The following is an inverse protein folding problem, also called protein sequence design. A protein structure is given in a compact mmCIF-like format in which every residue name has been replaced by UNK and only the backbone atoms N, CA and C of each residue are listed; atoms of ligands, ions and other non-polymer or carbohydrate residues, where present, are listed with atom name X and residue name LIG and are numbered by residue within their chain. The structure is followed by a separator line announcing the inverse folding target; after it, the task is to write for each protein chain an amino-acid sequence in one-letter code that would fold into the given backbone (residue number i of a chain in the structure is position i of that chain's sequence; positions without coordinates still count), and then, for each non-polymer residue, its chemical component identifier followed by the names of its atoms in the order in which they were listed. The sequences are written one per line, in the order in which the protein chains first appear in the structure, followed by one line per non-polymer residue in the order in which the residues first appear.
data_IF_451287271781
#
_entry.id   IF_451287271781
#
_cell.length_a   1.000
_cell.length_b   1.000
_cell.length_c   1.000
_cell.angle_alpha   90.00
_cell.angle_beta   90.00
_cell.angle_gamma   90.00
#
_symmetry.space_group_name_H-M   'P 1'
#
loop_
_entity.id
_entity.type
_entity.pdbx_description
1 polymer ?
#
# COMPACT_ATOMS: atom_id res chain seq x y z
N UNK A 1 7.38 -7.08 8.70
CA UNK A 1 6.55 -7.73 7.52
C UNK A 1 6.44 -6.23 6.83
N UNK A 2 6.16 -6.92 5.72
CA UNK A 2 5.55 -5.67 4.86
C UNK A 2 4.75 -4.77 5.28
N UNK A 3 3.84 -3.33 5.13
CA UNK A 3 2.97 -3.13 5.43
C UNK A 3 1.93 -3.33 3.91
N UNK A 4 0.75 -3.30 4.06
CA UNK A 4 -0.27 -3.62 2.71
C UNK A 4 -1.34 -2.74 3.34
N UNK A 5 -1.91 -2.13 2.16
CA UNK A 5 -2.85 -1.46 1.65
C UNK A 5 -4.17 -2.04 1.56
N UNK A 6 -5.53 -1.94 2.15
CA UNK A 6 -6.33 -2.29 2.22
C UNK A 6 -7.52 -1.60 1.50
N UNK A 7 -8.73 -2.32 1.75
CA UNK A 7 -9.71 -1.85 0.80
C UNK A 7 -10.30 -0.43 1.19
N UNK A 8 -9.83 0.52 2.29
CA UNK A 8 -10.06 2.06 2.80
C UNK A 8 -9.69 2.57 1.63
N UNK A 9 -8.60 2.05 1.06
CA UNK A 9 -7.81 3.23 0.13
C UNK A 9 -8.79 3.21 -0.99
N UNK A 10 -9.73 2.63 -1.71
CA UNK A 10 -10.29 2.02 -2.76
C UNK A 10 -10.77 3.24 -3.06
N UNK A 11 -10.70 4.23 -4.50
CA UNK A 11 -11.15 5.45 -4.65
C UNK A 11 -11.08 6.32 -3.33
N UNK A 12 -10.38 6.81 -2.84
CA UNK A 12 -9.57 8.01 -1.99
C UNK A 12 -8.58 8.57 -2.71
N UNK A 13 -7.45 7.52 -2.54
CA UNK A 13 -6.14 7.69 -3.16
C UNK A 13 -5.47 8.93 -2.56
N UNK A 14 -5.73 9.25 -1.48
CA UNK A 14 -5.53 10.49 -0.63
C UNK A 14 -3.54 10.70 -0.64
N UNK A 15 -2.85 9.74 -0.85
CA UNK A 15 -1.32 9.98 -0.67
C UNK A 15 -0.48 10.38 0.18
N UNK A 16 -1.17 10.83 1.12
CA UNK A 16 -0.11 11.54 2.25
C UNK A 16 0.83 10.34 2.65
N UNK A 17 0.50 8.87 3.08
CA UNK A 17 1.75 7.58 2.65
C UNK A 17 2.76 7.61 2.27
N UNK A 18 2.46 8.43 0.80
CA UNK A 18 4.09 8.57 -0.48
C UNK A 18 4.66 9.55 0.48
N UNK A 19 4.26 10.98 0.74
CA UNK A 19 5.41 11.54 1.34
C UNK A 19 6.37 11.37 2.53
N UNK A 20 6.04 10.05 2.99
CA UNK A 20 6.76 9.26 4.40
C UNK A 20 7.24 8.34 4.00
N UNK A 21 7.65 7.88 2.99
CA UNK A 21 7.52 6.50 2.69
C UNK A 21 9.60 6.69 2.45
N UNK A 22 10.09 6.26 3.61
CA UNK A 22 11.52 6.77 3.30
C UNK A 22 12.47 5.55 1.65
N UNK A 23 11.55 4.89 1.13
CA UNK A 23 12.11 3.78 0.16
C UNK A 23 11.51 4.03 -1.03
N UNK A 24 10.34 4.87 -1.34
CA UNK A 24 9.36 5.15 -2.57
C UNK A 24 8.52 3.52 -2.50
N UNK A 25 8.36 3.08 -1.69
CA UNK A 25 8.01 1.69 -2.20
C UNK A 25 6.48 1.74 -2.41
N UNK A 26 5.87 2.68 -2.45
CA UNK A 26 4.35 2.93 -2.63
C UNK A 26 4.16 3.58 -4.36
N UNK A 27 3.05 2.90 -4.94
CA UNK A 27 3.02 2.37 -5.72
C UNK A 27 1.43 2.91 -5.92
N UNK A 28 1.26 3.75 -7.13
CA UNK A 28 -0.24 4.29 -7.62
C UNK A 28 -0.55 2.97 -9.01
N UNK A 29 -1.91 2.73 -8.60
CA UNK A 29 -2.38 2.29 -9.46
C UNK A 29 -4.09 2.76 -9.92
N UNK A 30 -4.79 2.27 -10.08
CA UNK A 30 -6.12 2.81 -11.64
C UNK A 30 -6.58 3.14 -9.95
N UNK A 31 -7.36 2.34 -9.24
CA UNK A 31 -8.62 2.23 -8.16
C UNK A 31 -8.22 2.87 -6.47
N UNK A 32 -6.87 2.76 -6.10
CA UNK A 32 -6.13 2.81 -5.10
C UNK A 32 -4.26 2.66 -5.01
N UNK A 33 -4.04 3.19 -3.93
CA UNK A 33 -2.47 2.38 -3.96
C UNK A 33 -1.86 1.44 -3.42
N UNK A 34 -0.42 0.82 -4.03
CA UNK A 34 -0.16 -0.59 -3.24
C UNK A 34 1.08 -0.29 -2.65
N UNK A 35 1.59 -1.16 -0.96
CA UNK A 35 2.79 -1.06 -1.64
C UNK A 35 3.46 -2.24 -1.49
N UNK A 36 4.92 -2.25 -2.46
CA UNK A 36 5.85 -3.54 -2.93
C UNK A 36 5.98 -3.86 -1.60
N UNK A 37 5.71 -5.38 -1.72
CA UNK A 37 6.46 -5.65 -0.29
C UNK A 37 7.63 -5.95 -0.38
N UNK A 38 8.41 -6.48 -1.47
CA UNK A 38 9.89 -6.77 -1.55
C UNK A 38 10.82 -5.15 -1.06
N UNK A 39 10.30 -4.04 -1.64
CA UNK A 39 10.53 -2.58 -1.24
C UNK A 39 10.43 -1.99 0.16
N UNK A 40 9.08 -2.81 0.83
CA UNK A 40 9.46 -2.11 2.16
C UNK A 40 10.35 -2.50 3.21
N UNK A 41 10.52 -1.46 4.16
CA UNK A 41 11.58 -2.17 5.22
C UNK A 41 10.91 -1.57 6.42
N UNK A 42 9.79 -2.19 6.74
CA UNK A 42 9.01 -2.34 8.21
C UNK A 42 9.35 -1.14 8.38
N UNK A 43 9.36 0.15 8.39
CA UNK A 43 9.66 1.51 9.00
C UNK A 43 8.10 1.77 9.28
N UNK A 44 6.93 1.33 9.18
CA UNK A 44 5.69 1.70 10.22
C UNK A 44 5.63 3.37 9.56
N UNK A 45 6.52 4.61 9.12
CA UNK A 45 6.20 6.09 8.85
C UNK A 45 4.78 6.10 8.02
N UNK A 46 4.46 5.10 7.48
CA UNK A 46 3.06 4.91 6.08
C UNK A 46 1.66 5.29 7.20
N UNK A 47 1.99 4.11 8.23
CA UNK A 47 0.50 4.06 8.66
C UNK A 47 -0.19 4.93 9.55
N UNK A 48 0.48 5.86 10.20
CA UNK A 48 0.07 6.74 11.07
C UNK A 48 -0.46 7.89 9.85
N UNK A 49 -0.53 8.55 8.98
CA UNK A 49 -0.14 9.39 7.73
C UNK A 49 -1.51 8.57 6.83
N UNK A 50 -2.26 7.39 7.04
CA UNK A 50 -3.18 7.04 6.13
C UNK A 50 -4.56 7.77 6.69
N UNK A 51 -5.59 9.02 6.29
CA UNK A 51 -6.58 9.12 7.27
C UNK A 51 -7.76 8.58 7.29
N UNK A 52 -7.51 7.07 6.29
CA UNK A 52 -8.81 6.22 6.42
C UNK A 52 -8.09 5.42 6.99
N UNK A 53 -7.55 4.86 8.07
CA UNK A 53 -6.22 3.85 8.18
C UNK A 53 -6.49 2.54 7.02
N UNK A 54 -5.96 2.67 6.14
CA UNK A 54 -6.16 1.99 4.79
C UNK A 54 -5.01 0.70 5.12
N UNK A 55 -3.94 1.20 5.96
CA UNK A 55 -2.61 0.90 6.25
C UNK A 55 -2.13 -0.20 6.69
N UNK A 56 -1.85 -1.54 7.15
CA UNK A 56 -1.74 -2.57 8.21
C UNK A 56 -0.42 -3.21 8.28
N UNK A 57 0.08 -3.44 9.69
CA UNK A 57 1.61 -4.57 9.04
C UNK A 57 0.71 -5.43 8.45
N UNK A 58 1.60 -6.61 7.68
CA UNK A 58 0.93 -7.57 7.36
C UNK A 58 0.39 -8.85 8.54
N UNK A 59 0.92 -8.80 9.34
CA UNK A 59 0.58 -9.44 11.03
C UNK A 59 -1.39 -9.23 11.36
N UNK A 60 -1.17 -7.85 11.00
CA UNK A 60 -2.24 -7.20 11.84
C UNK A 60 -3.18 -7.02 10.86
N UNK A 61 -3.35 -7.46 9.54
CA UNK A 61 -4.68 -7.33 8.64
C UNK A 61 -5.50 -7.58 8.75
N UNK A 62 -6.58 -7.69 9.01
CA UNK A 62 -7.91 -8.04 9.41
C UNK A 62 -8.05 -9.43 8.75
N UNK A 63 -8.92 -10.25 9.52
CA UNK A 63 -9.37 -11.26 8.95
C UNK A 63 -9.88 -11.79 7.64
N UNK A 64 -10.81 -10.93 7.46
CA UNK A 64 -11.74 -10.41 5.86
C UNK A 64 -10.72 -9.51 5.06
N UNK A 65 -9.72 -9.37 5.29
CA UNK A 65 -8.77 -8.25 4.35
C UNK A 65 -7.43 -8.85 3.53
N UNK A 66 -7.47 -9.81 4.44
CA UNK A 66 -6.23 -10.77 4.00
C UNK A 66 -5.62 -10.70 2.44
N UNK A 67 -7.11 -10.79 1.64
CA UNK A 67 -6.36 -10.90 0.06
C UNK A 67 -5.87 -9.90 -0.27
N UNK A 68 -6.02 -8.97 0.52
CA UNK A 68 -5.13 -7.54 0.32
C UNK A 68 -3.35 -7.77 0.61
N UNK A 69 -2.98 -8.90 1.18
CA UNK A 69 -1.50 -9.38 1.23
C UNK A 69 -1.05 -9.72 -0.11
N UNK A 70 -1.89 -10.49 -0.79
CA UNK A 70 -1.48 -11.14 -2.23
C UNK A 70 -1.81 -9.75 -3.16
N UNK A 71 -2.65 -9.11 -3.24
CA UNK A 71 -3.38 -8.49 -3.79
C UNK A 71 -1.95 -6.97 -4.03
N UNK A 72 -1.46 -6.95 -2.80
CA UNK A 72 -0.07 -5.50 -2.60
C UNK A 72 0.72 -6.31 -3.44
N UNK A 73 1.20 -7.51 -3.53
CA UNK A 73 2.12 -8.45 -4.46
C UNK A 73 1.46 -8.35 -6.11
N UNK A 74 0.92 -9.07 -6.11
CA UNK A 74 0.46 -9.45 -7.58
C UNK A 74 -0.03 -8.75 -8.48
N UNK A 75 -0.19 -7.66 -8.15
CA UNK A 75 -0.35 -6.43 -9.13
C UNK A 75 0.58 -5.81 -9.70
N UNK A 76 1.77 -6.32 -9.24
CA UNK A 76 3.47 -5.77 -9.65
C UNK A 76 3.58 -6.89 -10.88
N UNK A 77 2.85 -7.95 -10.69
CA UNK A 77 3.40 -8.86 -12.00
C UNK A 77 2.28 -8.62 -13.12
N UNK A 78 1.05 -7.95 -13.25
CA UNK A 78 0.57 -7.80 -14.37
C UNK A 78 1.01 -6.95 -15.51
N UNK A 79 0.59 -6.97 -16.63
CA UNK A 79 0.87 -6.72 -18.05
C UNK A 79 0.88 -5.02 -17.97
N UNK A 80 0.06 -4.21 -16.88
CA UNK A 80 -0.21 -2.93 -16.79
C UNK A 80 -0.18 -2.61 -15.45
N UNK A 81 1.25 -2.75 -14.29
CA UNK A 81 1.67 -2.25 -13.05
C UNK A 81 1.47 -1.41 -12.98
N UNK A 82 1.08 -0.77 -11.29
CA UNK A 82 1.17 0.19 -10.86
C UNK A 82 2.25 0.93 -10.68
N UNK A 83 2.21 2.50 -11.26
CA UNK A 83 3.41 3.16 -11.70
C UNK A 83 3.54 4.43 -10.23
N UNK A 84 4.74 4.81 -10.42
CA UNK A 84 4.92 6.20 -9.30
C UNK A 84 4.15 6.91 -9.16
N UNK A 85 3.79 7.05 -8.11
CA UNK A 85 2.59 8.58 -7.89
C UNK A 85 2.90 9.98 -8.27
N UNK A 86 2.40 10.58 -8.96
CA UNK A 86 3.03 12.15 -8.80
C UNK A 86 2.53 12.51 -7.44
N UNK A 87 3.63 13.48 -7.26
CA UNK A 87 3.43 14.08 -5.75
C UNK A 87 3.57 15.62 -6.11
#
# INVERSE_FOLDING_TARGET
MPYVITEACINIKDKACVDVCPVDCIYEGPNQLFIKPDECIDCGACEPECPVTAIFPEEDVPANLKDFIALNKDVFDQPDPPGRPTR
#
